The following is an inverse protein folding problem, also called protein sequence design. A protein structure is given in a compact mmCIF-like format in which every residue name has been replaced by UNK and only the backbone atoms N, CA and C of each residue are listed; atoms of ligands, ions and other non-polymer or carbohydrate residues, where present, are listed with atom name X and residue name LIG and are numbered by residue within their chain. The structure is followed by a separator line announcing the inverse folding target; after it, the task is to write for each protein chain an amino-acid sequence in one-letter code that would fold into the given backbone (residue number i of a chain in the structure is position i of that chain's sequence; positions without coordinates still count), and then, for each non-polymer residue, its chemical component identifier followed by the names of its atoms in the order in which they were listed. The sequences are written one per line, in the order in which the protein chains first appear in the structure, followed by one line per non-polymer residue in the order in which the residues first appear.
data_IF_491485566637
#
_entry.id   IF_491485566637
#
_cell.length_a   1.000
_cell.length_b   1.000
_cell.length_c   1.000
_cell.angle_alpha   90.00
_cell.angle_beta   90.00
_cell.angle_gamma   90.00
#
_symmetry.space_group_name_H-M   'P 1'
#
loop_
_entity.id
_entity.type
_entity.pdbx_description
1 polymer ?
#
# COMPACT_ATOMS: atom_id res chain seq x y z
N UNK A 1 8.81 19.75 13.60
CA UNK A 1 8.10 18.20 14.30
C UNK A 1 6.98 17.85 12.39
N UNK A 2 5.96 18.35 12.01
CA UNK A 2 4.92 18.23 11.09
C UNK A 2 6.28 18.57 9.47
N UNK A 3 6.68 19.34 9.84
CA UNK A 3 7.58 19.39 8.37
C UNK A 3 8.59 18.72 7.86
N UNK A 4 9.12 17.56 8.50
CA UNK A 4 10.02 16.30 8.30
C UNK A 4 9.34 15.37 7.77
N UNK A 5 7.77 15.33 8.38
CA UNK A 5 7.07 13.96 7.34
C UNK A 5 6.31 14.69 6.55
N UNK A 6 6.24 16.22 6.30
CA UNK A 6 5.60 16.50 5.38
C UNK A 6 6.55 16.83 4.27
N UNK A 7 7.57 16.68 4.71
CA UNK A 7 8.60 16.69 3.04
C UNK A 7 8.84 15.29 3.06
N UNK A 8 8.71 14.19 3.67
CA UNK A 8 8.43 12.85 3.03
C UNK A 8 7.14 12.49 2.21
N UNK A 9 6.06 13.06 2.57
CA UNK A 9 4.72 12.75 1.90
C UNK A 9 4.81 13.34 0.78
N UNK A 10 5.50 14.42 0.46
CA UNK A 10 5.17 15.99 -0.53
C UNK A 10 6.21 15.66 -1.57
N UNK A 11 7.43 15.42 -1.09
CA UNK A 11 8.51 15.57 -1.86
C UNK A 11 9.49 13.72 -2.25
N UNK A 12 9.08 12.88 -1.18
CA UNK A 12 10.17 11.48 -1.37
C UNK A 12 9.17 10.55 -1.71
N UNK A 13 7.78 10.63 -1.49
CA UNK A 13 6.57 9.39 -2.28
C UNK A 13 6.86 9.84 -4.03
N UNK A 14 6.22 11.12 -3.85
CA UNK A 14 5.96 11.80 -5.38
C UNK A 14 7.10 11.31 -6.36
N UNK A 15 8.39 11.51 -5.86
CA UNK A 15 9.18 11.47 -6.93
C UNK A 15 9.89 9.85 -6.78
N UNK A 16 9.37 9.12 -5.95
CA UNK A 16 9.62 7.59 -6.45
C UNK A 16 8.45 7.33 -7.09
N UNK A 17 7.27 7.53 -6.72
CA UNK A 17 5.74 7.40 -7.53
C UNK A 17 5.96 7.47 -8.72
N UNK A 18 6.60 8.99 -9.52
CA UNK A 18 7.07 9.46 -10.96
C UNK A 18 8.34 8.48 -11.29
N UNK A 19 8.96 7.53 -10.48
CA UNK A 19 10.00 6.89 -11.08
C UNK A 19 9.37 5.43 -11.48
N UNK A 20 8.10 4.77 -10.51
CA UNK A 20 7.71 3.58 -10.88
C UNK A 20 6.94 3.89 -12.01
N UNK A 21 6.23 4.74 -12.76
CA UNK A 21 5.58 5.59 -13.57
C UNK A 21 6.41 5.40 -14.44
N UNK A 22 7.98 5.90 -14.19
CA UNK A 22 8.32 5.32 -15.96
C UNK A 22 8.92 4.03 -15.96
N UNK A 23 9.13 3.50 -15.03
CA UNK A 23 9.48 2.06 -14.78
C UNK A 23 7.77 1.05 -15.59
N UNK A 24 6.89 1.44 -15.16
CA UNK A 24 5.49 0.83 -16.06
C UNK A 24 5.09 1.41 -17.61
N UNK A 25 5.43 2.28 -17.58
CA UNK A 25 5.69 3.10 -19.14
C UNK A 25 7.01 1.71 -20.31
N UNK A 26 7.82 2.07 -19.51
CA UNK A 26 9.24 0.68 -20.14
C UNK A 26 8.71 -0.51 -20.18
N UNK A 27 8.29 -1.09 -19.10
CA UNK A 27 7.70 -2.79 -18.72
C UNK A 27 6.25 -2.49 -20.24
N UNK A 28 5.37 -1.99 -19.97
CA UNK A 28 4.79 -1.92 -21.13
C UNK A 28 5.18 -2.03 -22.80
N UNK A 29 5.99 -0.65 -23.06
CA UNK A 29 7.14 -0.95 -23.92
C UNK A 29 7.68 -2.10 -24.84
N UNK A 30 8.27 -2.64 -23.54
CA UNK A 30 8.78 -3.82 -23.44
C UNK A 30 7.54 -4.97 -24.23
N UNK A 31 6.80 -5.11 -22.91
CA UNK A 31 5.94 -6.27 -23.54
C UNK A 31 5.05 -5.98 -25.04
N UNK A 32 4.73 -5.06 -25.33
CA UNK A 32 4.27 -4.36 -26.51
C UNK A 32 5.04 -5.33 -27.52
N UNK A 33 6.27 -5.10 -27.49
CA UNK A 33 6.80 -5.77 -28.39
C UNK A 33 7.19 -7.19 -27.99
N UNK A 34 7.00 -7.96 -26.99
CA UNK A 34 6.34 -9.28 -26.96
C UNK A 34 5.60 -9.68 -27.72
N UNK A 35 4.37 -9.29 -27.24
CA UNK A 35 2.77 -9.35 -27.94
C UNK A 35 3.20 -9.05 -29.38
N UNK A 36 4.21 -7.85 -29.72
CA UNK A 36 3.92 -7.86 -31.37
C UNK A 36 5.07 -9.51 -31.95
N UNK A 37 5.79 -9.84 -31.31
CA UNK A 37 6.53 -10.26 -32.01
C UNK A 37 5.98 -11.92 -31.93
N UNK A 38 5.00 -12.38 -30.84
CA UNK A 38 4.34 -13.99 -30.80
C UNK A 38 3.10 -13.44 -31.63
N UNK A 39 2.50 -12.34 -32.14
CA UNK A 39 1.23 -12.11 -33.21
C UNK A 39 1.97 -12.50 -34.57
N UNK A 40 3.24 -12.41 -34.52
CA UNK A 40 3.68 -12.50 -35.99
C UNK A 40 4.51 -14.00 -35.83
N UNK A 41 4.74 -14.47 -35.38
CA UNK A 41 5.33 -15.54 -35.11
C UNK A 41 3.88 -16.73 -35.52
N UNK A 42 2.59 -16.33 -34.67
CA UNK A 42 1.45 -17.27 -34.66
C UNK A 42 0.78 -17.40 -36.38
N UNK A 43 0.74 -15.85 -36.78
CA UNK A 43 0.55 -15.58 -38.40
C UNK A 43 1.66 -16.39 -38.97
N UNK A 44 2.93 -16.61 -39.06
CA UNK A 44 3.75 -17.40 -39.83
C UNK A 44 3.24 -18.96 -39.41
N UNK A 45 3.44 -19.57 -37.88
CA UNK A 45 2.91 -21.07 -38.01
C UNK A 45 1.80 -21.35 -39.13
N UNK A 46 0.23 -20.51 -38.35
CA UNK A 46 -0.83 -20.43 -39.46
C UNK A 46 -0.84 -20.87 -40.62
N UNK A 47 -0.13 -19.68 -41.61
CA UNK A 47 0.26 -19.99 -42.83
C UNK A 47 1.15 -20.80 -43.19
N UNK A 48 2.33 -21.57 -42.76
CA UNK A 48 3.05 -22.81 -42.68
C UNK A 48 1.90 -23.54 -42.47
N UNK A 49 0.82 -24.15 -41.82
CA UNK A 49 0.28 -25.12 -41.30
C UNK A 49 -0.61 -25.36 -42.94
N UNK A 50 -1.09 -24.07 -43.41
CA UNK A 50 -1.95 -23.90 -44.59
C UNK A 50 -1.26 -24.34 -45.75
N UNK A 51 0.08 -24.46 -45.98
CA UNK A 51 1.14 -24.52 -46.86
C UNK A 51 1.09 -23.29 -48.21
N UNK A 52 0.41 -21.95 -47.55
CA UNK A 52 0.20 -20.98 -48.13
C UNK A 52 1.59 -19.91 -48.00
N UNK A 53 1.95 -19.39 -48.96
CA UNK A 53 2.95 -18.23 -48.87
C UNK A 53 2.36 -16.75 -48.21
N UNK A 54 3.43 -16.62 -47.14
CA UNK A 54 3.31 -15.00 -46.57
C UNK A 54 3.94 -13.78 -47.31
N UNK A 55 3.07 -13.32 -47.46
CA UNK A 55 3.50 -11.93 -48.18
C UNK A 55 5.00 -11.40 -47.87
N UNK A 56 4.37 -11.44 -46.38
CA UNK A 56 5.51 -10.25 -45.57
C UNK A 56 6.44 -11.05 -46.01
N UNK A 57 7.19 -12.51 -45.93
CA UNK A 57 8.09 -13.10 -46.10
C UNK A 57 9.06 -12.46 -47.56
N UNK A 58 7.83 -12.74 -49.05
CA UNK A 58 8.69 -12.11 -50.26
C UNK A 58 9.44 -11.06 -50.48
N UNK A 59 8.63 -10.07 -49.20
CA UNK A 59 9.42 -8.59 -49.30
C UNK A 59 10.70 -8.93 -48.19
N UNK A 60 11.10 -9.65 -47.90
CA UNK A 60 12.59 -10.34 -47.18
C UNK A 60 11.98 -10.34 -45.58
N UNK A 61 10.86 -10.19 -45.02
CA UNK A 61 10.51 -9.99 -43.55
C UNK A 61 11.11 -8.56 -42.45
N UNK A 62 11.81 -7.81 -43.27
CA UNK A 62 11.77 -6.16 -42.39
C UNK A 62 11.37 -6.10 -41.53
N UNK A 63 10.22 -5.97 -41.26
CA UNK A 63 9.59 -5.76 -40.29
C UNK A 63 9.62 -6.50 -38.96
N UNK A 64 9.70 -7.76 -39.10
CA UNK A 64 10.66 -8.67 -38.32
C UNK A 64 11.72 -8.37 -37.49
N UNK A 65 12.23 -8.22 -38.55
CA UNK A 65 13.89 -8.12 -38.19
C UNK A 65 13.66 -6.98 -37.09
N UNK A 66 12.99 -5.61 -37.70
CA UNK A 66 13.04 -4.22 -36.85
C UNK A 66 12.44 -4.48 -35.32
N UNK A 67 10.96 -5.08 -35.34
CA UNK A 67 10.65 -5.10 -33.97
C UNK A 67 11.81 -6.67 -33.49
N UNK A 68 12.39 -7.47 -33.60
CA UNK A 68 13.30 -7.93 -32.58
C UNK A 68 13.80 -7.23 -32.22
N UNK A 69 14.63 -6.26 -33.27
CA UNK A 69 15.64 -5.17 -32.67
C UNK A 69 15.25 -4.27 -31.47
N UNK A 70 13.65 -3.75 -32.00
CA UNK A 70 13.48 -2.69 -30.82
C UNK A 70 13.03 -3.26 -29.73
N UNK A 71 13.11 -5.12 -29.60
CA UNK A 71 12.54 -5.62 -28.24
C UNK A 71 13.86 -5.67 -27.39
N UNK A 72 15.14 -5.83 -28.14
CA UNK A 72 15.95 -5.93 -27.59
C UNK A 72 16.66 -4.90 -27.12
N UNK A 73 16.34 -3.77 -27.60
CA UNK A 73 16.56 -2.59 -27.07
C UNK A 73 15.60 -2.10 -25.99
N UNK A 74 14.35 -2.42 -26.35
CA UNK A 74 13.51 -2.13 -24.89
C UNK A 74 13.74 -2.96 -23.65
N UNK A 75 13.77 -4.06 -23.92
CA UNK A 75 14.55 -5.20 -22.76
C UNK A 75 15.64 -4.74 -22.06
N UNK A 76 17.06 -3.79 -22.66
CA UNK A 76 17.75 -3.76 -21.85
C UNK A 76 17.27 -2.05 -21.03
N UNK A 77 16.70 -1.44 -21.78
CA UNK A 77 15.72 -0.78 -21.15
C UNK A 77 15.28 -0.90 -19.80
N UNK A 78 13.80 -1.77 -20.11
CA UNK A 78 13.16 -2.88 -18.79
C UNK A 78 14.16 -2.68 -17.90
N UNK A 79 15.44 -3.90 -17.98
CA UNK A 79 16.48 -4.13 -17.42
C UNK A 79 16.81 -3.46 -16.83
N UNK A 80 17.48 -2.01 -16.96
CA UNK A 80 18.00 -1.15 -16.05
C UNK A 80 17.01 -0.39 -15.22
N UNK A 81 16.24 0.37 -15.78
CA UNK A 81 14.66 0.79 -15.15
C UNK A 81 14.28 0.35 -13.55
N UNK A 82 14.38 -1.90 -13.93
CA UNK A 82 13.97 -2.65 -13.11
C UNK A 82 15.13 -2.23 -11.98
N UNK A 83 16.05 -2.43 -11.87
CA UNK A 83 17.50 -2.66 -10.80
C UNK A 83 17.09 -0.95 -10.05
N UNK A 84 16.78 0.13 -11.38
CA UNK A 84 16.48 1.86 -10.55
C UNK A 84 15.37 1.57 -9.79
N UNK A 85 14.52 1.29 -10.20
CA UNK A 85 13.32 0.76 -8.76
C UNK A 85 13.98 0.79 -7.67
N UNK A 86 14.24 -0.93 -8.26
CA UNK A 86 14.29 -1.52 -6.61
C UNK A 86 15.57 -0.79 -5.62
N UNK A 87 16.61 -0.14 -6.18
CA UNK A 87 17.31 0.69 -5.30
C UNK A 87 16.48 1.68 -4.58
N UNK A 88 15.51 2.49 -5.37
CA UNK A 88 15.09 3.87 -4.81
C UNK A 88 14.01 3.18 -3.89
N UNK A 89 13.16 2.41 -4.48
CA UNK A 89 12.34 1.22 -3.54
C UNK A 89 12.70 1.25 -1.80
N UNK A 90 14.15 0.61 -1.66
CA UNK A 90 14.67 0.34 -0.12
C UNK A 90 15.32 1.48 0.13
N UNK A 91 15.97 2.15 -1.01
CA UNK A 91 16.17 3.77 -0.32
C UNK A 91 14.80 4.53 0.74
N UNK A 92 13.31 4.30 -0.07
CA UNK A 92 12.75 5.25 0.26
C UNK A 92 12.34 4.40 2.07
N UNK A 93 12.01 3.33 2.08
CA UNK A 93 11.63 2.14 2.93
C UNK A 93 13.24 2.52 3.97
N UNK A 94 14.04 2.42 3.49
CA UNK A 94 15.25 2.72 4.52
C UNK A 94 15.02 4.14 6.06
N UNK A 95 14.63 5.51 4.93
CA UNK A 95 14.14 6.26 5.10
C UNK A 95 12.82 6.74 6.31
N UNK A 96 11.85 5.74 5.32
CA UNK A 96 10.71 5.60 6.02
C UNK A 96 10.83 5.60 7.60
N UNK A 97 11.77 4.45 7.83
CA UNK A 97 12.07 3.60 9.13
C UNK A 97 12.53 4.35 9.86
N UNK A 98 13.84 5.12 9.21
CA UNK A 98 14.60 6.22 10.41
C UNK A 98 13.38 7.15 10.78
N UNK A 99 12.87 8.09 9.70
CA UNK A 99 12.29 9.22 9.92
C UNK A 99 11.07 8.73 10.82
N UNK A 100 10.27 8.11 10.95
CA UNK A 100 8.94 7.50 12.13
C UNK A 100 9.65 7.39 13.16
N UNK A 101 10.65 6.41 13.26
CA UNK A 101 11.01 6.47 14.85
C UNK A 101 11.76 7.43 15.38
N UNK A 102 12.40 8.32 14.66
CA UNK A 102 13.05 9.09 15.29
C UNK A 102 11.98 10.21 15.69
N UNK A 103 10.46 10.78 14.95
CA UNK A 103 9.43 11.22 15.09
C UNK A 103 8.98 10.91 16.33
N UNK A 104 8.53 9.59 16.40
CA UNK A 104 8.42 8.77 18.04
C UNK A 104 9.15 9.53 18.55
N UNK A 105 10.19 8.97 19.20
CA UNK A 105 11.05 8.70 20.21
C UNK A 105 10.89 10.88 20.36
N UNK A 106 11.23 11.51 19.59
CA UNK A 106 10.88 12.85 19.85
C UNK A 106 9.98 13.14 20.61
N UNK A 107 8.45 12.72 19.92
CA UNK A 107 7.39 12.84 20.45
C UNK A 107 7.53 12.53 22.12
N UNK A 108 7.27 11.03 22.55
CA UNK A 108 7.99 10.61 23.39
C UNK A 108 9.10 11.04 24.48
N UNK A 109 9.92 11.87 24.29
CA UNK A 109 11.00 13.23 24.90
C UNK A 109 9.91 14.33 25.53
N UNK A 110 9.28 14.45 24.30
CA UNK A 110 8.26 15.81 24.74
C UNK A 110 7.37 15.57 25.77
N UNK A 111 6.17 14.71 25.27
CA UNK A 111 5.43 14.11 26.16
C UNK A 111 5.96 13.75 27.26
N UNK A 112 7.48 13.00 27.93
CA UNK A 112 7.86 12.83 29.36
C UNK A 112 8.43 14.14 29.87
N UNK A 113 9.14 15.44 29.06
CA UNK A 113 9.05 16.41 29.03
C UNK A 113 8.13 17.13 29.99
N UNK A 114 6.91 17.50 29.21
CA UNK A 114 5.63 17.82 29.42
C UNK A 114 4.93 17.17 31.01
N UNK A 115 5.02 15.76 31.30
CA UNK A 115 4.32 15.39 32.23
C UNK A 115 5.74 15.84 33.63
N UNK A 116 6.54 15.65 33.01
CA UNK A 116 8.03 16.12 34.29
C UNK A 116 7.69 17.65 34.49
N UNK A 117 7.52 18.68 34.19
CA UNK A 117 7.28 19.75 34.10
C UNK A 117 5.68 19.54 34.82
N UNK A 118 4.39 19.17 34.20
CA UNK A 118 3.53 19.10 34.89
C UNK A 118 3.60 18.40 36.37
N UNK A 119 3.88 17.94 36.84
CA UNK A 119 4.31 16.92 38.28
C UNK A 119 5.13 18.03 38.97
N UNK A 120 6.26 18.22 38.38
CA UNK A 120 6.67 19.42 38.99
C UNK A 120 5.83 20.80 39.51
N UNK A 121 5.21 21.52 39.18
CA UNK A 121 4.28 22.58 38.96
C UNK A 121 3.29 21.92 40.22
N UNK A 122 2.44 20.39 39.87
CA UNK A 122 1.97 20.29 40.85
C UNK A 122 2.09 19.50 42.16
N UNK A 123 3.78 19.58 42.45
CA UNK A 123 4.24 18.96 43.73
C UNK A 123 4.09 20.61 44.53
N UNK A 124 4.50 21.73 43.67
CA UNK A 124 4.33 23.03 44.57
C UNK A 124 2.84 23.20 44.98
N UNK A 125 2.13 22.52 44.57
CA UNK A 125 1.13 23.00 45.10
C UNK A 125 0.38 22.08 45.84
N UNK A 126 0.55 22.02 47.02
CA UNK A 126 0.45 20.70 48.38
C UNK A 126 -1.12 21.01 48.62
N UNK A 127 -1.84 20.41 47.59
CA UNK A 127 -3.59 20.34 48.09
C UNK A 127 -3.17 19.03 48.42
N UNK A 128 -3.06 18.93 50.03
CA UNK A 128 -3.30 17.79 50.78
C UNK A 128 -4.73 17.38 49.91
N UNK A 129 -4.81 16.00 50.48
CA UNK A 129 -5.60 14.97 50.44
C UNK A 129 -7.21 15.26 50.71
N UNK A 130 -7.89 15.70 49.18
CA UNK A 130 -9.70 16.07 49.49
C UNK A 130 -10.07 14.08 50.28
N UNK A 131 -10.40 14.15 51.31
CA UNK A 131 -10.32 13.27 52.16
C UNK A 131 -12.55 13.37 51.41
N UNK A 132 -12.60 12.73 50.76
CA UNK A 132 -14.36 12.39 50.20
C UNK A 132 -14.71 11.76 51.32
N UNK A 133 -15.19 12.17 51.66
CA UNK A 133 -16.34 11.53 52.58
C UNK A 133 -17.31 10.70 52.18
N UNK A 134 -16.97 9.20 51.65
CA UNK A 134 -18.30 8.32 51.28
C UNK A 134 -19.65 8.35 51.76
N UNK A 135 -19.77 8.78 52.99
CA UNK A 135 -20.20 9.23 53.75
C UNK A 135 -21.39 9.46 53.81
N UNK A 136 -21.92 9.84 52.46
CA UNK A 136 -23.38 10.31 52.07
C UNK A 136 -24.32 9.05 51.47
N UNK A 137 -25.79 9.19 52.09
CA UNK A 137 -26.33 8.36 51.85
C UNK A 137 -26.94 8.00 50.42
N UNK A 138 -26.42 7.93 49.31
CA UNK A 138 -26.88 7.81 48.08
C UNK A 138 -26.96 5.82 48.41
N UNK A 139 -26.80 5.06 48.99
CA UNK A 139 -27.27 3.81 49.41
C UNK A 139 -28.57 3.55 49.99
N UNK A 140 -28.91 4.36 50.43
CA UNK A 140 -30.38 4.32 51.19
C UNK A 140 -31.54 4.59 50.01
N UNK A 141 -31.31 3.52 48.53
CA UNK A 141 -32.29 3.46 48.27
C UNK A 141 -33.31 2.61 48.70
N UNK A 142 -34.25 3.76 49.15
CA UNK A 142 -35.45 2.87 49.80
C UNK A 142 -35.87 2.21 48.94
N UNK A 143 -35.48 0.44 49.71
CA UNK A 143 -36.59 -0.49 49.79
C UNK A 143 -38.15 -0.34 49.77
N UNK A 144 -39.00 0.51 49.01
CA UNK A 144 -40.39 0.43 49.37
C UNK A 144 -41.03 0.02 48.24
N UNK A 145 -41.15 -0.83 48.06
CA UNK A 145 -42.38 -1.72 46.71
C UNK A 145 -42.85 -0.48 46.34
N UNK A 146 -43.49 -0.26 45.04
CA UNK A 146 -44.28 -0.12 44.08
C UNK A 146 -44.21 -0.33 43.55
N UNK A 147 -45.67 -1.18 42.52
CA UNK A 147 -45.47 -1.91 41.56
C UNK A 147 -46.20 -0.90 40.62
N UNK A 148 -45.93 -1.92 39.21
CA UNK A 148 -46.24 -1.99 37.64
C UNK A 148 -46.61 -0.21 37.32
N UNK A 149 -45.99 -0.19 35.83
CA UNK A 149 -46.79 -0.09 34.89
C UNK A 149 -46.62 1.03 34.18
N UNK A 150 -46.21 1.32 32.85
CA UNK A 150 -46.33 1.94 31.96
C UNK A 150 -45.02 3.71 31.77
N UNK A 151 -44.21 3.11 31.18
CA UNK A 151 -44.11 4.04 29.55
C UNK A 151 -42.73 3.43 28.94
N UNK A 152 -43.48 2.99 27.88
CA UNK A 152 -43.08 3.10 26.47
C UNK A 152 -41.70 4.41 25.93
N UNK A 153 -40.83 3.67 25.66
CA UNK A 153 -40.09 4.59 24.36
C UNK A 153 -38.81 3.48 23.87
N UNK A 154 -39.08 2.79 22.60
CA UNK A 154 -38.41 2.23 21.22
C UNK A 154 -36.60 1.63 21.66
N UNK A 155 -36.86 0.47 21.25
CA UNK A 155 -35.89 -0.52 20.85
C UNK A 155 -35.24 0.07 19.96
N UNK A 156 -33.99 0.79 20.13
CA UNK A 156 -33.14 0.98 18.91
C UNK A 156 -32.24 -0.42 18.79
N UNK A 157 -32.56 -1.36 17.51
CA UNK A 157 -31.58 -2.09 17.31
C UNK A 157 -30.40 -2.02 17.35
N UNK A 158 -28.98 -2.30 17.88
CA UNK A 158 -27.67 -2.44 17.52
C UNK A 158 -27.69 -3.99 16.07
N UNK A 159 -27.22 -3.26 15.26
CA UNK A 159 -27.20 -4.13 14.22
C UNK A 159 -25.67 -4.29 14.08
N UNK A 160 -24.83 -5.35 13.92
CA UNK A 160 -24.26 -5.52 14.12
C UNK A 160 -23.13 -5.91 12.64
N UNK A 161 -22.50 -5.52 11.83
CA UNK A 161 -22.35 -5.74 10.74
C UNK A 161 -20.92 -6.38 10.68
N UNK A 162 -20.63 -7.67 10.13
CA UNK A 162 -19.23 -8.21 9.98
C UNK A 162 -18.84 -7.72 8.99
N UNK A 163 -17.63 -6.95 9.47
CA UNK A 163 -16.17 -7.01 8.37
C UNK A 163 -15.70 -8.37 8.03
N UNK A 164 -15.82 -8.71 6.56
CA UNK A 164 -14.87 -9.61 6.50
C UNK A 164 -14.49 -8.93 5.04
N UNK A 165 -12.82 -8.63 5.38
CA UNK A 165 -11.52 -8.15 5.11
C UNK A 165 -11.14 -9.51 3.80
N UNK A 166 -11.03 -8.88 2.87
CA UNK A 166 -11.09 -9.74 1.62
C UNK A 166 -9.37 -9.54 1.53
N UNK A 167 -8.41 -10.04 1.62
CA UNK A 167 -7.32 -10.48 1.90
C UNK A 167 -7.13 -11.33 0.60
N UNK A 168 -7.65 -12.17 0.42
CA UNK A 168 -7.15 -13.44 -0.68
C UNK A 168 -7.37 -13.31 -2.13
N UNK A 169 -7.84 -12.02 -2.65
CA UNK A 169 -7.89 -11.66 -4.08
C UNK A 169 -6.26 -11.29 -4.44
N UNK A 170 -5.49 -10.70 -3.96
CA UNK A 170 -3.62 -10.51 -4.37
C UNK A 170 -3.12 -11.25 -4.08
N UNK A 171 -3.16 -12.60 -3.64
CA UNK A 171 -2.49 -13.73 -3.91
C UNK A 171 -2.69 -14.49 -4.56
N UNK A 172 -4.11 -14.34 -5.41
CA UNK A 172 -4.05 -15.22 -6.77
C UNK A 172 -3.06 -14.49 -7.92
N UNK A 173 -3.18 -13.29 -7.82
CA UNK A 173 -2.72 -12.41 -8.84
C UNK A 173 -1.13 -12.43 -9.28
N UNK A 174 -0.76 -12.85 -7.76
CA UNK A 174 0.98 -13.27 -7.89
C UNK A 174 1.32 -14.34 -8.50
N UNK A 175 0.19 -15.24 -7.65
CA UNK A 175 0.57 -16.92 -8.35
C UNK A 175 0.48 -17.34 -9.81
N UNK A 176 -0.54 -16.48 -10.58
CA UNK A 176 -0.74 -16.17 -12.39
C UNK A 176 0.28 -15.35 -12.77
N UNK A 177 1.16 -15.01 -12.72
CA UNK A 177 2.14 -14.05 -12.43
C UNK A 177 3.54 -15.26 -12.51
N UNK A 178 3.43 -15.53 -11.69
CA UNK A 178 4.74 -17.07 -11.33
C UNK A 178 4.52 -18.36 -12.50
N UNK A 179 3.42 -18.67 -12.61
CA UNK A 179 3.16 -19.60 -14.03
C UNK A 179 3.24 -19.47 -15.15
N UNK A 180 3.42 -17.96 -15.33
CA UNK A 180 3.14 -17.18 -16.50
C UNK A 180 5.28 -17.45 -17.38
N UNK A 181 5.99 -17.75 -16.12
CA UNK A 181 6.94 -17.45 -15.99
C UNK A 181 7.75 -18.97 -16.49
N UNK A 182 6.80 -20.42 -16.06
CA UNK A 182 7.66 -21.65 -16.03
C UNK A 182 7.21 -22.17 -17.32
N UNK A 183 6.37 -21.11 -18.60
CA UNK A 183 6.16 -21.81 -19.96
C UNK A 183 7.27 -21.72 -20.74
N UNK A 184 8.46 -21.38 -20.18
CA UNK A 184 9.29 -20.74 -20.91
C UNK A 184 10.73 -21.33 -21.20
N UNK A 185 11.24 -22.19 -20.41
CA UNK A 185 11.83 -23.38 -20.56
C UNK A 185 11.55 -24.75 -21.33
#
# INVERSE_FOLDING_TARGET
MIADLNTYLTKAIPDTRLTVQKYADSKFEYLSYCLKVKEMNDEEQFFNTQAELLYRVESGNYEYRIILRCRQLARDRFAKMRSDVLVKLELLDQKRVQDIVFQLHRLMAALDKYHKASNEIMQEVNIFPIQVDIALPIFSKQENNDQDQDQDQDQDQFVDVPHQVNEDLDAQEILDDLELLKIGD
#
